data_IF_310141933007
#
_entry.id   IF_310141933007
#
_cell.length_a   1.000
_cell.length_b   1.000
_cell.length_c   1.000
_cell.angle_alpha   90.00
_cell.angle_beta   90.00
_cell.angle_gamma   90.00
#
_symmetry.space_group_name_H-M   'P 1'
#
loop_
_entity.id
_entity.type
_entity.pdbx_description
1 polymer ?
#
# COMPACT_ATOMS: atom_id res chain seq x y z
N UNK A 1 -76.58 -28.97 1.57
CA UNK A 1 -75.32 -29.40 2.42
C UNK A 1 -74.05 -29.44 1.74
N UNK A 2 -74.38 -29.97 0.17
CA UNK A 2 -73.23 -30.53 -0.77
C UNK A 2 -72.40 -29.02 -1.54
N UNK A 3 -73.04 -27.91 -0.98
CA UNK A 3 -71.50 -26.67 -1.86
C UNK A 3 -70.82 -26.58 -0.67
N UNK A 4 -71.06 -26.49 0.25
CA UNK A 4 -70.07 -25.73 1.62
C UNK A 4 -68.70 -26.67 1.40
N UNK A 5 -69.29 -28.15 1.51
CA UNK A 5 -67.88 -29.35 1.38
C UNK A 5 -66.70 -29.51 0.50
N UNK A 6 -67.51 -28.76 -0.80
CA UNK A 6 -66.99 -28.48 -2.42
C UNK A 6 -65.54 -27.68 -1.93
N UNK A 7 -66.07 -26.79 -1.87
CA UNK A 7 -65.31 -25.09 -1.63
C UNK A 7 -64.11 -25.50 -0.31
N UNK A 8 -64.64 -26.07 0.92
CA UNK A 8 -63.42 -26.71 1.62
C UNK A 8 -62.48 -27.41 1.56
N UNK A 9 -62.88 -28.39 0.21
CA UNK A 9 -61.83 -29.22 -0.11
C UNK A 9 -61.08 -28.70 -1.09
N UNK A 10 -61.27 -27.83 -1.86
CA UNK A 10 -60.38 -27.16 -3.01
C UNK A 10 -59.31 -25.84 -2.13
N UNK A 11 -59.99 -25.50 -1.47
CA UNK A 11 -59.37 -24.71 -0.36
C UNK A 11 -58.04 -25.21 0.32
N UNK A 12 -58.33 -26.67 0.75
CA UNK A 12 -57.32 -27.40 1.77
C UNK A 12 -56.32 -28.20 0.34
N UNK A 13 -56.64 -28.20 -1.06
CA UNK A 13 -55.96 -28.70 -1.97
C UNK A 13 -55.08 -27.65 -2.75
N UNK A 14 -55.28 -26.43 -2.62
CA UNK A 14 -54.65 -25.34 -2.68
C UNK A 14 -53.41 -24.99 -1.86
N UNK A 15 -53.76 -25.30 -0.38
CA UNK A 15 -52.91 -24.44 0.80
C UNK A 15 -52.53 -25.90 0.68
N UNK A 16 -52.38 -27.18 0.73
CA UNK A 16 -51.18 -28.40 0.30
C UNK A 16 -50.45 -28.08 -0.54
N UNK A 17 -50.81 -27.66 -1.82
CA UNK A 17 -50.20 -27.14 -3.00
C UNK A 17 -49.07 -26.13 -3.11
N UNK A 18 -49.11 -25.35 -1.65
CA UNK A 18 -48.61 -24.04 -1.52
C UNK A 18 -47.41 -24.36 -0.54
N UNK A 19 -47.79 -25.63 0.17
CA UNK A 19 -46.95 -25.73 1.20
C UNK A 19 -46.20 -26.87 0.90
N UNK A 20 -46.33 -27.90 -0.38
CA UNK A 20 -45.01 -28.23 -1.07
C UNK A 20 -43.77 -27.30 -1.92
N UNK A 21 -44.29 -26.42 -2.64
CA UNK A 21 -43.85 -25.48 -3.37
C UNK A 21 -42.77 -24.32 -2.59
N UNK A 22 -43.13 -24.00 -1.23
CA UNK A 22 -42.37 -23.57 -0.27
C UNK A 22 -41.57 -24.05 0.76
N UNK A 23 -40.83 -25.93 0.48
CA UNK A 23 -40.13 -26.70 1.22
C UNK A 23 -38.83 -26.87 0.66
N UNK A 24 -38.73 -26.34 -0.51
CA UNK A 24 -37.67 -26.71 -1.24
C UNK A 24 -37.15 -25.72 -2.13
N UNK A 25 -35.99 -26.15 -0.92
CA UNK A 25 -34.45 -24.55 -1.47
C UNK A 25 -34.26 -25.13 -2.78
N UNK A 26 -34.16 -24.19 -3.90
CA UNK A 26 -33.35 -24.59 -5.11
C UNK A 26 -32.32 -24.91 -4.85
N UNK A 27 -32.55 -26.57 -4.29
CA UNK A 27 -31.11 -27.15 -4.94
C UNK A 27 -30.36 -27.26 -6.27
N UNK A 28 -29.52 -26.63 -6.43
CA UNK A 28 -28.79 -26.22 -7.88
C UNK A 28 -28.62 -27.68 -7.96
N UNK A 29 -28.87 -28.02 -9.22
CA UNK A 29 -28.66 -29.07 -10.20
C UNK A 29 -27.36 -29.74 -10.50
N UNK A 30 -26.88 -30.25 -9.44
CA UNK A 30 -25.65 -31.39 -9.23
C UNK A 30 -25.95 -32.73 -10.40
N UNK A 31 -25.32 -32.65 -11.30
CA UNK A 31 -24.93 -33.81 -12.41
C UNK A 31 -24.96 -35.06 -11.70
N UNK A 32 -24.10 -35.29 -10.41
CA UNK A 32 -24.74 -36.60 -9.48
C UNK A 32 -24.32 -36.20 -8.13
N UNK A 33 -25.34 -36.71 -7.53
CA UNK A 33 -25.05 -37.51 -5.70
C UNK A 33 -24.24 -38.26 -5.51
N UNK A 34 -23.25 -38.81 -6.51
CA UNK A 34 -22.53 -39.43 -6.40
C UNK A 34 -20.63 -38.69 -6.14
N UNK A 35 -19.85 -38.44 -4.82
CA UNK A 35 -18.98 -37.88 -5.03
C UNK A 35 -18.01 -38.49 -6.22
N UNK A 36 -17.75 -39.14 -6.25
CA UNK A 36 -17.20 -40.47 -6.92
C UNK A 36 -17.16 -40.03 -8.52
N UNK A 37 -18.55 -39.44 -8.73
CA UNK A 37 -19.02 -39.61 -10.26
C UNK A 37 -19.31 -38.12 -10.80
N UNK A 38 -18.35 -37.01 -9.86
CA UNK A 38 -18.52 -36.01 -9.82
C UNK A 38 -17.51 -35.52 -10.79
N UNK A 39 -17.91 -35.40 -12.49
CA UNK A 39 -16.85 -35.12 -13.02
C UNK A 39 -16.60 -33.67 -13.13
N UNK A 40 -14.97 -33.03 -12.19
CA UNK A 40 -14.87 -31.80 -11.74
C UNK A 40 -15.29 -30.92 -12.40
N UNK A 41 -16.02 -30.36 -13.44
CA UNK A 41 -16.29 -29.10 -14.38
C UNK A 41 -16.81 -27.65 -13.08
N UNK A 42 -16.30 -26.84 -13.98
CA UNK A 42 -16.51 -25.78 -13.20
C UNK A 42 -17.81 -25.09 -12.16
N UNK A 43 -18.42 -25.47 -11.31
CA UNK A 43 -19.48 -24.91 -10.80
C UNK A 43 -20.81 -24.13 -11.64
N UNK A 44 -21.92 -24.13 -12.08
CA UNK A 44 -22.47 -23.93 -13.00
C UNK A 44 -22.54 -21.94 -12.48
N UNK A 45 -21.82 -21.03 -13.28
CA UNK A 45 -22.01 -19.92 -12.83
C UNK A 45 -23.40 -19.15 -13.07
N UNK A 46 -23.86 -19.77 -11.88
CA UNK A 46 -25.15 -18.52 -11.79
C UNK A 46 -25.44 -17.06 -11.26
N UNK A 47 -25.60 -16.39 -12.28
CA UNK A 47 -25.79 -15.10 -11.73
C UNK A 47 -27.18 -14.34 -11.39
N UNK A 48 -27.85 -14.80 -10.27
CA UNK A 48 -29.04 -14.75 -10.52
C UNK A 48 -30.18 -13.37 -10.29
N UNK A 49 -29.48 -11.89 -10.06
CA UNK A 49 -29.65 -10.51 -10.78
C UNK A 49 -28.85 -9.97 -11.85
N UNK A 50 -28.34 -10.45 -12.56
CA UNK A 50 -27.91 -10.11 -13.34
C UNK A 50 -26.77 -8.93 -13.86
N UNK A 51 -25.80 -9.07 -12.27
CA UNK A 51 -24.85 -7.71 -12.33
C UNK A 51 -23.49 -8.43 -12.83
N UNK A 52 -23.40 -9.38 -13.11
CA UNK A 52 -22.00 -9.34 -13.93
C UNK A 52 -21.39 -10.42 -12.17
N UNK A 53 -21.19 -10.32 -11.54
CA UNK A 53 -20.52 -11.04 -10.36
C UNK A 53 -21.31 -12.41 -10.08
N UNK A 54 -20.59 -13.33 -10.05
CA UNK A 54 -21.37 -14.89 -9.84
C UNK A 54 -22.03 -15.08 -8.28
N UNK A 55 -22.77 -15.76 -8.06
CA UNK A 55 -23.61 -16.05 -7.35
C UNK A 55 -22.33 -16.84 -6.20
N UNK A 56 -21.47 -17.51 -6.53
CA UNK A 56 -20.54 -17.79 -6.07
C UNK A 56 -19.49 -17.20 -5.20
N UNK A 57 -18.72 -16.22 -5.91
CA UNK A 57 -18.26 -14.91 -5.51
C UNK A 57 -18.68 -14.55 -4.53
N UNK A 58 -20.43 -13.75 -4.56
CA UNK A 58 -20.99 -13.20 -3.57
C UNK A 58 -21.21 -14.12 -2.55
N UNK A 59 -21.53 -15.20 -2.68
CA UNK A 59 -21.22 -16.16 -1.43
C UNK A 59 -20.86 -16.38 -0.67
N UNK A 60 -19.38 -16.03 -1.28
CA UNK A 60 -17.86 -16.57 -0.30
C UNK A 60 -17.62 -14.84 0.52
N UNK A 61 -18.54 -13.85 -0.52
CA UNK A 61 -18.34 -12.51 0.68
C UNK A 61 -19.11 -11.41 0.58
N UNK A 62 -20.20 -12.18 0.85
CA UNK A 62 -21.85 -11.59 1.52
C UNK A 62 -22.14 -11.83 2.88
N UNK A 63 -20.69 -11.94 3.61
CA UNK A 63 -21.37 -12.03 5.25
C UNK A 63 -20.52 -10.11 5.68
N UNK A 64 -21.48 -9.67 6.28
CA UNK A 64 -21.27 -8.54 6.47
C UNK A 64 -20.15 -8.35 7.73
N UNK A 65 -18.97 -7.90 7.50
CA UNK A 65 -17.87 -7.69 8.69
C UNK A 65 -18.40 -6.51 9.60
N UNK A 66 -18.36 -6.42 10.95
CA UNK A 66 -18.00 -6.06 11.94
C UNK A 66 -16.78 -5.47 12.53
N UNK A 67 -16.49 -4.64 12.19
CA UNK A 67 -15.41 -3.64 13.14
C UNK A 67 -15.26 -2.99 14.44
N UNK A 68 -14.77 -3.59 15.05
CA UNK A 68 -14.89 -3.28 17.03
C UNK A 68 -13.74 -2.13 17.00
N UNK A 69 -13.91 -0.86 16.99
CA UNK A 69 -12.57 0.08 17.20
C UNK A 69 -13.18 0.94 18.82
N UNK A 70 -11.64 1.24 19.03
CA UNK A 70 -11.99 1.89 20.57
C UNK A 70 -12.90 3.04 21.09
N UNK A 71 -13.11 3.83 19.42
CA UNK A 71 -14.19 5.09 18.67
C UNK A 71 -15.71 4.43 18.94
N UNK A 72 -15.95 3.12 18.46
CA UNK A 72 -17.02 2.57 18.02
C UNK A 72 -17.03 1.29 17.52
N UNK A 73 -18.27 0.50 16.97
CA UNK A 73 -18.12 -0.37 15.89
C UNK A 73 -18.81 0.22 14.56
N UNK A 74 -18.23 -0.13 14.02
CA UNK A 74 -18.66 -0.03 11.85
C UNK A 74 -18.85 -1.32 11.53
N UNK A 75 -19.55 -1.37 10.27
CA UNK A 75 -20.21 -2.24 9.56
C UNK A 75 -19.27 -2.58 8.36
N UNK A 76 -18.80 -3.14 7.52
CA UNK A 76 -19.04 -2.82 6.17
C UNK A 76 -19.52 -4.33 5.43
N UNK A 77 -20.20 -3.98 4.62
CA UNK A 77 -21.27 -4.47 3.96
C UNK A 77 -21.02 -5.69 2.63
N UNK A 78 -21.43 -6.93 2.95
CA UNK A 78 -21.17 -7.88 2.09
C UNK A 78 -21.80 -7.97 0.59
N UNK A 79 -21.42 -8.63 -0.27
CA UNK A 79 -22.02 -8.81 -1.39
C UNK A 79 -23.83 -9.73 -1.13
N UNK A 80 -25.01 -9.54 -1.57
CA UNK A 80 -25.91 -9.87 -1.78
C UNK A 80 -26.45 -10.45 -3.35
N UNK A 81 -26.06 -11.54 -3.61
CA UNK A 81 -26.82 -12.49 -4.76
C UNK A 81 -28.55 -12.79 -5.22
N UNK A 82 -29.16 -11.05 -5.04
CA UNK A 82 -30.02 -10.82 -5.42
C UNK A 82 -30.47 -9.36 -5.78
N UNK A 83 -29.45 -8.42 -5.24
CA UNK A 83 -29.18 -7.14 -5.51
C UNK A 83 -28.38 -6.75 -6.56
N UNK A 84 -28.88 -6.79 -7.62
CA UNK A 84 -27.40 -6.63 -9.04
C UNK A 84 -26.93 -5.20 -8.75
N UNK A 85 -27.39 -4.25 -7.86
CA UNK A 85 -26.68 -2.55 -7.99
C UNK A 85 -24.95 -2.33 -6.85
N UNK A 86 -25.10 -3.75 -5.94
CA UNK A 86 -23.87 -3.68 -5.15
C UNK A 86 -22.79 -4.58 -5.82
N UNK A 87 -22.49 -4.40 -7.34
CA UNK A 87 -21.63 -4.71 -8.17
C UNK A 87 -20.65 -3.33 -8.73
N UNK A 88 -21.55 -2.28 -8.52
CA UNK A 88 -20.68 -1.02 -8.26
C UNK A 88 -20.60 -0.54 -7.19
N UNK A 89 -20.76 -1.00 -5.98
CA UNK A 89 -20.31 -0.42 -4.15
C UNK A 89 -19.00 -0.65 -4.55
N UNK A 90 -18.18 -0.09 -2.80
CA UNK A 90 -16.82 0.03 -2.58
C UNK A 90 -16.92 0.22 -1.55
N UNK A 91 -17.58 -1.00 -0.34
CA UNK A 91 -18.10 -0.67 0.92
C UNK A 91 -16.76 -0.66 1.46
N UNK A 92 -15.88 -1.43 1.50
CA UNK A 92 -14.56 -1.25 1.84
C UNK A 92 -14.09 -0.15 1.56
N UNK A 93 -14.02 0.96 0.83
CA UNK A 93 -13.68 2.53 0.70
C UNK A 93 -12.39 2.40 0.08
N UNK A 94 -11.56 1.08 -0.15
CA UNK A 94 -10.60 1.29 -1.05
C UNK A 94 -10.54 1.85 -2.42
N UNK A 95 -11.07 2.09 -3.49
CA UNK A 95 -11.56 2.66 -4.46
C UNK A 95 -11.48 1.91 -5.39
N UNK A 96 -11.48 0.63 -5.21
CA UNK A 96 -12.23 -0.82 -6.10
C UNK A 96 -13.71 -0.74 -5.67
N UNK A 97 -14.05 -0.96 -7.38
CA UNK A 97 -15.24 -1.72 -7.25
C UNK A 97 -15.58 -3.14 -7.14
N UNK A 98 -16.74 -3.31 -6.22
CA UNK A 98 -17.03 -5.02 -6.38
C UNK A 98 -16.05 -5.87 -7.22
N UNK A 99 -17.55 -4.96 -8.89
CA UNK A 99 -17.48 -5.95 -9.87
C UNK A 99 -15.64 -6.00 -10.32
N UNK A 100 -14.75 -4.73 -9.89
CA UNK A 100 -13.53 -4.48 -10.39
C UNK A 100 -12.70 -5.70 -9.50
N UNK A 101 -13.04 -5.88 -8.60
CA UNK A 101 -12.23 -6.84 -7.26
C UNK A 101 -12.22 -8.14 -7.79
N UNK A 102 -14.28 -9.01 -8.20
CA UNK A 102 -13.99 -9.71 -9.24
C UNK A 102 -13.30 -9.75 -9.75
N UNK A 103 -13.13 -9.27 -10.76
CA UNK A 103 -12.47 -9.04 -12.47
C UNK A 103 -10.94 -8.63 -12.49
N UNK A 104 -10.22 -8.87 -11.17
CA UNK A 104 -8.61 -8.55 -11.17
C UNK A 104 -8.10 -9.73 -11.48
N UNK A 105 -6.96 -9.75 -12.37
CA UNK A 105 -5.92 -8.61 -12.60
C UNK A 105 -6.76 -8.37 -13.92
N UNK A 106 -7.81 -8.26 -14.57
CA UNK A 106 -8.53 -7.95 -15.33
C UNK A 106 -8.80 -6.11 -15.39
N UNK A 107 -9.13 -5.76 -15.95
CA UNK A 107 -9.72 -4.52 -16.09
C UNK A 107 -11.08 -4.63 -17.02
N UNK A 108 -12.40 -3.58 -16.10
CA UNK A 108 -13.77 -3.91 -16.39
C UNK A 108 -14.12 -4.30 -18.02
N UNK A 109 -13.52 -3.45 -18.60
CA UNK A 109 -13.80 -3.42 -20.42
C UNK A 109 -13.12 -4.80 -21.03
N UNK A 110 -11.98 -5.64 -20.22
CA UNK A 110 -11.12 -6.41 -20.46
C UNK A 110 -11.64 -7.67 -20.04
N UNK A 111 -12.39 -8.04 -19.02
CA UNK A 111 -12.95 -8.84 -17.92
C UNK A 111 -13.91 -10.01 -18.26
N UNK A 112 -14.87 -9.01 -19.43
CA UNK A 112 -16.32 -10.00 -20.28
C UNK A 112 -15.84 -10.22 -21.72
N UNK A 113 -14.82 -9.19 -22.07
CA UNK A 113 -14.55 -9.27 -23.68
C UNK A 113 -13.58 -9.92 -24.36
N UNK A 114 -12.23 -10.01 -23.60
CA UNK A 114 -11.25 -10.32 -24.22
C UNK A 114 -9.80 -11.16 -23.39
N UNK A 115 -10.60 -11.73 -21.85
CA UNK A 115 -10.07 -12.41 -21.24
C UNK A 115 -9.76 -14.07 -21.77
N UNK A 116 -8.65 -14.12 -21.54
CA UNK A 116 -8.45 -15.56 -22.27
C UNK A 116 -7.97 -16.63 -20.80
N UNK A 117 -8.31 -15.92 -19.45
CA UNK A 117 -7.52 -16.87 -18.23
C UNK A 117 -9.22 -16.52 -17.40
N UNK A 118 -9.25 -17.18 -16.40
CA UNK A 118 -10.25 -16.79 -15.00
C UNK A 118 -9.28 -15.97 -14.19
N UNK A 119 -10.16 -15.34 -13.58
CA UNK A 119 -9.59 -13.82 -12.95
C UNK A 119 -9.48 -14.60 -11.15
N UNK A 120 -8.53 -13.41 -10.52
CA UNK A 120 -8.46 -13.85 -9.45
C UNK A 120 -6.71 -14.81 -9.41
N UNK A 121 -5.81 -15.14 -8.63
CA UNK A 121 -5.18 -15.12 -8.48
C UNK A 121 -4.87 -17.39 -8.69
N UNK A 122 -3.93 -17.88 -9.73
CA UNK A 122 -4.52 -19.12 -9.75
C UNK A 122 -4.22 -20.18 -8.89
N UNK A 123 -4.87 -21.44 -8.55
CA UNK A 123 -4.17 -21.77 -7.10
C UNK A 123 -2.86 -22.74 -7.24
N UNK A 124 -2.37 -22.32 -8.74
CA UNK A 124 -0.95 -22.91 -8.10
C UNK A 124 0.22 -22.07 -8.32
N UNK A 125 -0.32 -21.23 -7.86
CA UNK A 125 0.61 -19.78 -7.13
C UNK A 125 0.27 -19.22 -6.07
N UNK A 126 -0.80 -20.15 -5.36
CA UNK A 126 -1.33 -19.54 -4.06
C UNK A 126 -1.10 -20.71 -3.00
N UNK A 127 -0.78 -20.27 -1.55
CA UNK A 127 -0.17 -21.46 -0.93
C UNK A 127 -1.12 -22.14 -0.23
N UNK A 128 -3.05 -21.28 -0.04
CA UNK A 128 -3.95 -22.01 0.19
C UNK A 128 -4.20 -23.13 -1.16
N UNK A 129 -3.88 -23.25 -2.04
CA UNK A 129 -3.89 -24.03 -3.12
C UNK A 129 -5.19 -23.87 -3.56
N UNK A 130 -5.94 -22.70 -3.32
CA UNK A 130 -7.32 -22.25 -3.72
C UNK A 130 -7.36 -21.44 -5.07
N UNK A 131 -8.17 -21.02 -5.34
CA UNK A 131 -8.17 -19.51 -6.14
C UNK A 131 -8.43 -18.11 -5.69
N UNK A 132 -7.48 -17.55 -5.34
CA UNK A 132 -7.38 -16.28 -4.47
C UNK A 132 -8.34 -15.18 -5.51
N UNK A 133 -9.05 -13.96 -4.66
CA UNK A 133 -9.79 -13.18 -5.59
C UNK A 133 -9.82 -11.71 -4.24
N UNK A 134 -9.36 -10.53 -5.02
CA UNK A 134 -9.50 -9.34 -4.04
C UNK A 134 -11.51 -9.61 -3.18
N UNK A 135 -11.07 -9.05 -1.83
CA UNK A 135 -12.28 -9.08 -1.33
C UNK A 135 -12.60 -8.08 -0.69
N UNK A 136 -14.24 -7.46 -1.21
CA UNK A 136 -14.91 -6.77 -1.30
C UNK A 136 -15.45 -6.02 0.23
N UNK A 137 -15.20 -6.34 0.96
CA UNK A 137 -15.79 -6.40 2.41
C UNK A 137 -14.06 -6.35 3.00
N UNK A 138 -12.96 -6.31 2.48
CA UNK A 138 -11.47 -5.71 3.01
C UNK A 138 -10.90 -5.16 2.26
N UNK A 139 -9.95 -3.73 2.83
CA UNK A 139 -9.97 -2.87 1.99
C UNK A 139 -8.31 -3.44 1.55
N UNK A 140 -7.74 -4.29 2.21
CA UNK A 140 -5.99 -4.26 1.86
C UNK A 140 -6.19 -6.26 2.40
N UNK A 141 -6.41 -6.56 1.45
CA UNK A 141 -6.72 -8.18 1.50
C UNK A 141 -5.57 -9.12 1.82
N UNK A 142 -4.09 -8.43 1.35
CA UNK A 142 -3.34 -9.51 1.61
C UNK A 142 -2.52 -8.94 2.56
N UNK A 143 -3.12 -7.79 3.60
CA UNK A 143 -2.66 -7.57 4.53
C UNK A 143 -1.23 -6.89 4.66
N UNK A 144 -0.57 -6.20 3.99
CA UNK A 144 0.76 -5.26 3.93
C UNK A 144 0.78 -4.18 4.17
N UNK A 145 -0.18 -3.56 4.31
CA UNK A 145 -0.68 -2.08 4.72
C UNK A 145 -1.11 -1.41 3.45
N UNK A 146 -0.82 -1.86 2.05
CA UNK A 146 -1.84 -1.25 1.13
C UNK A 146 -3.12 -1.50 1.06
N UNK A 147 -3.86 -0.39 0.48
CA UNK A 147 -5.19 -0.71 0.23
C UNK A 147 -5.26 -0.78 -1.14
N UNK A 148 -6.01 -1.97 -1.76
CA UNK A 148 -6.06 -2.67 -2.86
C UNK A 148 -6.14 -2.03 -4.34
N UNK A 149 -7.15 -1.05 -4.06
CA UNK A 149 -7.53 0.28 -4.77
C UNK A 149 -6.66 0.81 -5.75
N UNK A 150 -5.59 1.57 -4.01
CA UNK A 150 -3.96 1.57 -3.98
C UNK A 150 -2.90 1.16 -5.53
N UNK A 151 -2.83 0.08 -4.88
CA UNK A 151 -2.08 -1.00 -5.61
C UNK A 151 -2.56 -1.36 -7.15
N UNK A 152 -3.87 -1.35 -7.46
CA UNK A 152 -4.21 -1.63 -8.76
C UNK A 152 -4.03 -0.31 -9.38
N UNK A 153 -4.06 1.02 -8.37
CA UNK A 153 -3.88 2.17 -9.22
C UNK A 153 -2.65 2.39 -9.83
N UNK A 154 -1.61 2.11 -8.85
CA UNK A 154 -0.21 2.19 -9.24
C UNK A 154 0.38 1.17 -10.00
N UNK A 155 0.17 -0.06 -10.16
CA UNK A 155 0.20 -1.56 -10.90
C UNK A 155 -0.43 -0.63 -12.35
N UNK A 156 -1.46 -0.48 -12.73
CA UNK A 156 -1.77 0.16 -13.86
C UNK A 156 -2.02 1.45 -14.21
N UNK A 157 -2.56 2.54 -13.66
CA UNK A 157 -1.93 3.59 -14.52
C UNK A 157 -1.11 4.59 -13.88
N UNK A 158 -0.64 4.20 -12.55
CA UNK A 158 0.88 4.48 -12.05
C UNK A 158 1.89 3.97 -12.68
N UNK A 159 2.04 2.92 -13.86
CA UNK A 159 2.77 2.63 -15.46
C UNK A 159 3.74 1.72 -14.33
N UNK A 160 3.32 0.65 -13.09
CA UNK A 160 4.63 -0.17 -12.63
C UNK A 160 3.96 -1.28 -13.00
N UNK A 161 3.03 -1.72 -13.63
CA UNK A 161 2.64 -2.83 -14.18
C UNK A 161 2.39 -3.09 -16.09
N UNK A 162 2.46 -4.26 -16.10
CA UNK A 162 2.11 -4.55 -17.50
C UNK A 162 1.19 -5.98 -17.69
N UNK A 163 0.61 -5.24 -19.13
CA UNK A 163 -0.34 -6.40 -19.82
C UNK A 163 0.71 -7.94 -20.04
N UNK A 164 0.07 -8.41 -19.83
CA UNK A 164 0.77 -10.19 -19.95
C UNK A 164 0.26 -11.14 -21.37
N UNK A 165 0.50 -11.16 -21.93
CA UNK A 165 -0.15 -12.01 -23.10
C UNK A 165 -1.81 -12.67 -23.62
N UNK A 166 -2.47 -12.99 -21.87
CA UNK A 166 -3.56 -13.03 -22.06
C UNK A 166 -4.62 -11.89 -21.41
N UNK A 167 -4.40 -10.79 -21.84
CA UNK A 167 -4.27 -9.42 -21.22
C UNK A 167 -5.17 -9.03 -19.38
N UNK A 168 -4.07 -9.99 -18.66
CA UNK A 168 -4.15 -9.75 -17.72
C UNK A 168 -2.60 -8.77 -17.00
N UNK A 169 -2.96 -7.85 -16.25
CA UNK A 169 -2.35 -7.35 -15.55
C UNK A 169 -1.00 -8.04 -14.75
N UNK A 170 0.30 -8.01 -14.80
CA UNK A 170 1.44 -8.28 -13.84
C UNK A 170 1.85 -6.93 -13.39
N UNK A 171 1.39 -7.28 -12.03
CA UNK A 171 1.82 -5.74 -11.33
C UNK A 171 3.43 -6.40 -11.06
N UNK A 172 4.40 -5.79 -10.67
CA UNK A 172 5.89 -6.06 -10.27
C UNK A 172 5.84 -5.66 -8.41
N UNK A 173 5.18 -4.82 -8.10
CA UNK A 173 5.57 -3.92 -6.48
C UNK A 173 4.58 -4.08 -6.11
N UNK A 174 3.45 -3.85 -6.68
CA UNK A 174 1.59 -3.38 -6.23
C UNK A 174 1.08 -4.55 -6.66
N UNK A 175 0.93 -5.61 -6.25
CA UNK A 175 -0.04 -6.84 -5.92
C UNK A 175 -1.02 -7.11 -5.03
N UNK A 176 -2.20 -6.39 -5.38
CA UNK A 176 -2.96 -6.72 -3.77
C UNK A 176 -3.27 -7.98 -3.46
N UNK A 177 -2.46 -9.11 -3.88
CA UNK A 177 -2.79 -10.26 -3.80
C UNK A 177 -1.00 -10.69 -3.24
N UNK A 178 -0.03 -10.31 -2.88
CA UNK A 178 1.22 -10.46 -2.56
C UNK A 178 1.55 -9.81 -1.64
N UNK A 179 1.64 -10.04 -0.40
CA UNK A 179 1.64 -9.54 0.78
C UNK A 179 3.47 -9.35 1.29
N UNK A 180 4.07 -9.39 0.34
CA UNK A 180 5.46 -9.67 0.15
C UNK A 180 5.91 -7.70 -0.16
N UNK A 181 5.17 -7.00 -1.01
CA UNK A 181 5.30 -5.91 -1.38
C UNK A 181 4.93 -4.89 -0.28
N UNK A 182 4.83 -4.54 1.54
CA UNK A 182 4.77 -4.56 2.29
C UNK A 182 6.32 -4.15 2.73
N UNK A 183 7.37 -4.61 2.14
CA UNK A 183 8.54 -4.12 2.58
C UNK A 183 9.34 -3.78 1.23
N UNK A 184 9.24 -3.93 0.20
CA UNK A 184 9.36 -3.34 -0.73
C UNK A 184 9.72 -1.85 -0.99
N UNK A 185 10.93 -1.24 -1.24
CA UNK A 185 11.27 0.01 -1.18
C UNK A 185 12.03 0.39 -2.74
N UNK A 186 10.91 0.77 -3.45
CA UNK A 186 10.95 0.77 -5.00
C UNK A 186 11.93 2.18 -5.57
N UNK A 187 11.81 2.89 -5.12
CA UNK A 187 12.77 4.13 -5.47
C UNK A 187 13.16 4.19 -6.55
N UNK A 188 12.91 5.12 -7.44
CA UNK A 188 13.80 5.32 -8.83
C UNK A 188 15.24 5.71 -8.67
N UNK A 189 15.91 5.40 -9.06
CA UNK A 189 17.45 5.31 -9.02
C UNK A 189 17.63 6.51 -9.74
N UNK A 190 18.85 7.17 -9.88
CA UNK A 190 19.36 8.50 -11.07
C UNK A 190 19.60 7.70 -12.35
N UNK A 191 19.79 6.43 -12.43
CA UNK A 191 19.75 5.76 -13.74
C UNK A 191 18.24 5.74 -14.32
N UNK A 192 17.41 6.04 -13.66
CA UNK A 192 16.13 5.64 -13.80
C UNK A 192 15.65 4.00 -13.75
N UNK A 193 16.07 3.27 -13.12
CA UNK A 193 16.21 2.15 -12.75
C UNK A 193 15.36 2.17 -11.60
N UNK A 194 14.56 0.95 -10.33
CA UNK A 194 13.79 0.90 -9.56
C UNK A 194 14.51 -0.29 -8.01
N UNK A 195 13.94 0.31 -7.24
CA UNK A 195 14.73 -0.52 -5.90
C UNK A 195 16.20 0.03 -5.22
N UNK A 196 16.44 1.68 -5.76
CA UNK A 196 17.81 1.77 -4.95
C UNK A 196 16.88 2.33 -3.39
N UNK A 197 16.10 2.63 -3.23
CA UNK A 197 15.24 2.91 -2.19
C UNK A 197 15.81 4.19 -1.51
N UNK A 198 15.35 4.74 -0.25
CA UNK A 198 15.91 6.06 0.42
C UNK A 198 15.80 5.85 1.62
N UNK A 199 15.87 4.87 2.23
CA UNK A 199 16.33 4.33 3.49
C UNK A 199 17.74 4.64 3.92
N UNK A 200 17.86 4.70 5.01
CA UNK A 200 19.38 4.98 5.29
C UNK A 200 19.80 4.26 6.82
N UNK A 201 21.19 4.22 6.62
CA UNK A 201 21.60 3.08 7.89
C UNK A 201 21.67 4.08 9.40
N UNK A 202 20.73 3.81 9.65
CA UNK A 202 20.54 4.27 11.34
C UNK A 202 21.83 4.18 11.76
N UNK A 203 22.02 2.48 11.87
CA UNK A 203 22.40 1.97 13.07
C UNK A 203 24.16 2.18 12.66
N UNK A 204 24.84 2.58 11.39
CA UNK A 204 25.89 2.75 11.27
C UNK A 204 26.91 1.67 10.61
N UNK A 205 26.14 0.55 10.56
CA UNK A 205 26.88 -0.70 10.66
C UNK A 205 27.44 -0.64 9.09
N UNK A 206 26.96 -0.27 7.98
CA UNK A 206 27.29 -0.17 6.46
C UNK A 206 26.56 -0.78 5.44
N UNK A 207 25.27 -1.50 6.73
CA UNK A 207 23.92 -2.07 5.44
C UNK A 207 22.77 -1.22 5.38
N UNK A 208 21.53 -1.35 4.54
CA UNK A 208 20.47 -0.33 5.24
C UNK A 208 19.90 -1.65 5.11
N UNK A 209 19.31 -2.69 6.44
CA UNK A 209 18.52 -3.92 6.86
C UNK A 209 16.96 -3.29 6.32
N UNK A 210 16.19 -4.22 6.59
CA UNK A 210 14.44 -4.14 6.19
C UNK A 210 14.12 -3.35 7.02
N UNK A 211 15.04 -2.94 8.21
CA UNK A 211 14.19 -2.30 9.54
C UNK A 211 14.49 -0.47 9.40
N UNK A 212 15.66 -0.63 8.11
CA UNK A 212 16.40 1.05 7.57
C UNK A 212 15.77 1.43 6.74
N UNK A 213 15.07 0.74 6.20
CA UNK A 213 13.94 0.82 4.50
C UNK A 213 12.74 2.11 4.88
N UNK A 214 12.44 2.70 4.13
CA UNK A 214 11.19 3.20 4.43
C UNK A 214 10.55 2.64 3.09
N UNK A 215 9.52 1.82 3.69
CA UNK A 215 8.68 1.35 2.47
C UNK A 215 7.72 1.46 1.55
N UNK A 216 7.60 0.95 0.65
CA UNK A 216 5.91 1.28 0.34
C UNK A 216 4.84 2.10 1.21
N UNK A 217 4.61 1.24 1.91
CA UNK A 217 3.61 1.39 2.63
C UNK A 217 3.40 1.99 3.82
N UNK A 218 4.97 2.60 4.58
CA UNK A 218 5.19 3.58 5.32
C UNK A 218 5.26 4.85 4.47
N UNK A 219 5.43 4.74 3.01
CA UNK A 219 5.34 5.96 2.33
C UNK A 219 3.49 6.42 1.83
N UNK A 220 3.09 5.20 1.59
CA UNK A 220 1.43 5.01 2.12
C UNK A 220 0.60 5.88 2.90
N UNK A 221 1.32 5.73 3.65
CA UNK A 221 0.65 5.69 5.59
C UNK A 221 1.38 6.98 6.02
N UNK A 222 2.10 7.60 5.20
CA UNK A 222 2.94 8.99 5.85
C UNK A 222 1.85 10.08 5.84
N UNK A 223 2.04 10.69 7.41
CA UNK A 223 1.03 11.61 7.95
C UNK A 223 -0.40 11.06 8.19
N UNK A 224 -0.79 9.73 8.08
CA UNK A 224 -1.87 9.17 8.51
C UNK A 224 -2.40 9.02 10.02
N UNK A 225 -3.30 9.77 10.72
CA UNK A 225 -3.64 9.98 11.70
C UNK A 225 -3.47 8.26 12.50
N UNK A 226 -3.03 8.07 14.11
CA UNK A 226 -3.13 7.23 14.63
C UNK A 226 -4.19 6.11 14.71
N UNK A 227 -5.43 6.47 14.35
CA UNK A 227 -6.99 5.66 14.34
C UNK A 227 -7.30 5.54 13.36
N UNK A 228 -6.13 5.61 12.15
CA UNK A 228 -6.55 5.89 10.59
C UNK A 228 -7.16 3.93 10.38
N UNK A 229 -8.34 4.41 9.89
CA UNK A 229 -8.79 3.02 9.06
C UNK A 229 -9.53 2.80 7.70
N UNK A 230 -9.26 2.37 6.86
CA UNK A 230 -9.31 2.90 5.31
C UNK A 230 -10.95 1.92 5.18
N UNK A 231 -11.62 1.19 5.44
CA UNK A 231 -12.63 0.96 5.67
C UNK A 231 -13.51 1.95 6.28
N UNK A 232 -13.16 2.54 7.22
CA UNK A 232 -14.20 3.68 7.63
C UNK A 232 -13.62 4.82 6.96
N UNK A 233 -12.77 5.67 6.96
CA UNK A 233 -12.38 6.79 6.51
C UNK A 233 -11.39 6.89 4.95
N UNK A 234 -11.46 5.85 4.60
CA UNK A 234 -11.39 5.76 2.98
C UNK A 234 -10.48 5.58 2.79
N UNK A 235 -9.43 5.58 1.21
CA UNK A 235 -8.41 6.26 0.87
C UNK A 235 -7.59 7.20 1.10
N UNK A 236 -6.07 6.93 1.72
CA UNK A 236 -5.26 8.35 2.12
C UNK A 236 -5.22 9.03 1.10
N UNK A 237 -6.08 9.74 0.27
CA UNK A 237 -5.92 10.75 -0.60
C UNK A 237 -7.04 12.03 -0.43
N UNK A 238 -6.73 12.69 -1.03
CA UNK A 238 -7.30 14.11 -1.39
C UNK A 238 -7.99 14.22 -2.69
N UNK A 239 -9.30 14.44 -2.98
CA UNK A 239 -10.31 15.02 -4.09
C UNK A 239 -10.59 13.42 -4.97
N UNK A 240 -10.24 13.51 -6.14
CA UNK A 240 -10.74 12.78 -6.88
C UNK A 240 -9.49 12.39 -7.39
N UNK A 241 -9.17 10.44 -7.49
CA UNK A 241 -8.32 9.67 -8.22
C UNK A 241 -8.82 8.93 -9.09
N UNK A 242 -8.05 9.58 -10.58
CA UNK A 242 -8.78 9.01 -12.02
C UNK A 242 -8.66 7.38 -11.91
N UNK A 243 -9.77 6.87 -11.80
CA UNK A 243 -9.77 5.03 -12.45
C UNK A 243 -10.25 4.55 -10.71
N UNK A 244 -10.03 5.43 -10.06
CA UNK A 244 -11.29 4.76 -8.57
C UNK A 244 -12.33 5.21 -8.86
N UNK A 245 -13.26 4.91 -7.20
CA UNK A 245 -14.74 5.31 -7.04
C UNK A 245 -14.79 6.66 -6.71
N UNK A 246 -15.99 7.27 -6.87
CA UNK A 246 -15.27 8.58 -6.72
C UNK A 246 -15.69 9.30 -5.83
N UNK A 247 -16.28 8.04 -4.58
CA UNK A 247 -15.93 8.20 -2.73
C UNK A 247 -14.78 7.80 -2.33
N UNK A 248 -13.80 7.77 -3.06
CA UNK A 248 -12.58 6.82 -2.19
C UNK A 248 -12.23 6.95 -1.38
N UNK A 249 -11.62 8.25 -1.35
CA UNK A 249 -10.97 9.56 -0.79
C UNK A 249 -11.43 9.82 0.43
N UNK A 250 -10.70 9.96 1.45
CA UNK A 250 -11.12 10.73 2.92
C UNK A 250 -11.77 12.70 2.70
N UNK A 251 -12.39 12.62 3.11
CA UNK A 251 -13.29 14.38 2.82
C UNK A 251 -12.19 15.35 3.91
N UNK A 252 -11.78 15.50 4.86
CA UNK A 252 -11.45 15.54 6.13
C UNK A 252 -9.90 16.43 5.66
N UNK A 253 -8.98 16.00 5.19
CA UNK A 253 -7.67 16.50 4.88
C UNK A 253 -7.61 16.82 3.60
N UNK A 254 -6.94 18.05 3.15
CA UNK A 254 -6.93 18.72 1.96
C UNK A 254 -5.20 18.66 1.47
N UNK A 255 -4.71 18.59 0.40
CA UNK A 255 -3.23 19.08 0.38
C UNK A 255 -2.83 20.50 0.33
N UNK A 256 -1.84 20.48 1.18
CA UNK A 256 -1.70 22.18 1.21
C UNK A 256 -1.57 23.30 -0.08
N UNK A 257 -1.36 22.56 -1.48
CA UNK A 257 -1.37 23.25 -2.94
C UNK A 257 -3.20 23.16 -3.05
N UNK A 258 -4.09 22.64 -2.66
CA UNK A 258 -5.34 22.72 -2.99
C UNK A 258 -5.82 21.50 -4.31
N UNK A 259 -4.97 20.88 -4.72
CA UNK A 259 -4.85 20.00 -5.74
C UNK A 259 -5.20 18.30 -5.22
N UNK A 260 -6.19 17.97 -6.35
CA UNK A 260 -6.18 16.38 -6.05
C UNK A 260 -5.38 15.40 -5.98
N UNK A 261 -5.09 14.49 -5.40
CA UNK A 261 -4.05 13.36 -5.16
C UNK A 261 -4.24 12.77 -3.87
N UNK A 262 -2.93 11.64 -3.45
CA UNK A 262 -2.14 11.03 -2.83
C UNK A 262 -1.90 11.74 -1.76
N UNK A 263 -2.09 11.77 -0.25
CA UNK A 263 -1.70 12.28 0.85
C UNK A 263 -0.21 12.16 1.39
N UNK A 264 -0.14 10.97 1.08
CA UNK A 264 1.62 10.15 1.39
C UNK A 264 2.25 10.25 0.65
N UNK A 265 3.74 10.05 0.74
CA UNK A 265 4.50 10.26 -0.16
C UNK A 265 4.46 9.33 -1.26
N UNK A 266 5.50 9.67 -2.54
CA UNK A 266 5.49 8.84 -3.55
C UNK A 266 6.37 7.70 -3.75
N UNK A 267 5.56 6.52 -3.81
CA UNK A 267 6.70 5.26 -3.42
C UNK A 267 7.67 5.15 -4.27
N UNK A 268 7.29 6.09 -5.76
CA UNK A 268 8.41 5.68 -6.98
C UNK A 268 9.51 6.57 -6.60
N UNK A 269 9.59 7.81 -5.93
CA UNK A 269 10.64 8.72 -5.65
C UNK A 269 10.95 8.90 -4.23
N UNK A 270 12.40 8.80 -4.27
CA UNK A 270 13.30 8.92 -2.86
C UNK A 270 13.37 10.27 -2.40
N UNK A 271 12.04 11.49 -3.36
CA UNK A 271 12.40 12.68 -2.83
C UNK A 271 11.30 12.96 -3.40
N UNK A 272 9.93 13.16 -2.59
CA UNK A 272 8.56 13.48 -2.99
C UNK A 272 8.04 14.57 -2.92
N UNK A 273 8.75 15.44 -2.03
CA UNK A 273 8.17 17.38 -2.26
C UNK A 273 7.72 17.83 -3.32
N UNK A 274 6.53 17.85 -3.24
CA UNK A 274 5.71 18.43 -4.17
C UNK A 274 5.07 19.77 -3.99
N UNK A 275 4.83 20.52 -2.39
CA UNK A 275 4.80 21.67 -2.41
C UNK A 275 6.20 22.60 -1.70
N UNK A 276 6.20 23.88 -1.79
CA UNK A 276 7.01 24.54 -0.93
C UNK A 276 5.89 26.04 -0.40
N UNK A 277 6.04 26.32 0.60
CA UNK A 277 5.61 27.45 1.95
C UNK A 277 6.55 29.12 0.75
N UNK A 278 5.71 29.59 0.64
CA UNK A 278 5.80 30.99 -0.35
C UNK A 278 4.86 32.00 0.90
N UNK A 279 5.98 32.36 2.27
CA UNK A 279 5.30 32.74 3.48
C UNK A 279 4.03 32.44 3.69
N UNK A 280 2.54 32.14 3.53
CA UNK A 280 1.43 31.70 3.63
C UNK A 280 0.53 31.19 2.69
N UNK A 281 1.27 30.39 1.82
CA UNK A 281 0.65 29.85 0.29
C UNK A 281 1.54 29.05 -0.05
N UNK A 282 0.97 27.86 -0.23
CA UNK A 282 1.86 26.77 -0.15
C UNK A 282 1.66 26.23 -1.70
N UNK A 283 2.57 26.28 -2.56
CA UNK A 283 2.62 26.13 -4.00
C UNK A 283 3.69 25.43 -4.41
N UNK A 284 2.56 24.67 -5.69
CA UNK A 284 3.19 23.34 -6.25
C UNK A 284 4.56 23.34 -6.60
N UNK A 285 5.48 22.44 -6.76
CA UNK A 285 6.51 22.35 -6.60
C UNK A 285 6.83 21.91 -9.00
N UNK A 286 7.40 22.52 -9.89
CA UNK A 286 7.97 21.91 -10.81
C UNK A 286 8.19 20.62 -11.12
N UNK A 287 9.47 20.89 -10.34
CA UNK A 287 10.57 20.06 -10.17
C UNK A 287 10.10 19.67 -8.60
N UNK A 288 9.71 18.06 -8.64
CA UNK A 288 9.49 18.05 -6.78
C UNK A 288 11.05 17.64 -6.24
N UNK A 289 10.71 17.82 -4.81
CA UNK A 289 12.20 17.65 -4.61
C UNK A 289 13.29 18.49 -3.80
N UNK A 290 13.44 18.58 -2.97
CA UNK A 290 14.44 19.74 -2.31
C UNK A 290 16.10 18.93 -1.72
N UNK A 291 16.44 18.07 -1.92
CA UNK A 291 17.69 17.19 -2.14
C UNK A 291 17.79 16.32 -0.63
N UNK A 292 16.87 16.45 0.37
CA UNK A 292 16.94 15.47 1.19
C UNK A 292 15.60 14.40 0.80
N UNK A 293 16.09 13.22 1.25
CA UNK A 293 15.51 12.03 0.92
C UNK A 293 14.33 11.63 1.72
N UNK A 294 13.18 11.35 1.36
CA UNK A 294 12.05 11.07 2.36
C UNK A 294 12.08 10.33 3.76
N UNK A 295 12.88 8.98 3.48
CA UNK A 295 13.50 8.22 4.64
C UNK A 295 13.87 8.72 5.56
N UNK A 296 15.10 10.03 5.20
CA UNK A 296 15.23 10.75 6.01
C UNK A 296 14.72 12.03 7.10
N UNK A 297 13.95 12.37 6.21
CA UNK A 297 13.02 13.65 6.57
C UNK A 297 11.93 12.54 7.65
N UNK A 298 11.49 12.03 7.26
CA UNK A 298 10.41 10.97 7.79
C UNK A 298 11.19 10.56 9.51
N UNK A 299 12.30 10.06 9.54
CA UNK A 299 12.96 9.66 10.34
C UNK A 299 13.27 10.95 11.85
N UNK A 300 13.60 11.73 10.74
CA UNK A 300 13.97 12.95 11.80
C UNK A 300 12.78 14.22 12.19
N UNK A 301 11.46 13.85 11.29
CA UNK A 301 10.17 14.48 11.92
C UNK A 301 9.98 15.92 11.18
N UNK A 302 10.83 15.92 10.04
CA UNK A 302 10.40 16.95 8.50
C UNK A 302 9.11 16.34 7.85
N UNK A 303 8.56 17.26 6.88
CA UNK A 303 7.75 16.61 6.21
C UNK A 303 8.17 16.43 4.94
N UNK A 304 7.98 15.29 4.19
CA UNK A 304 9.07 14.65 2.84
C UNK A 304 8.09 15.12 1.52
N UNK A 305 7.15 16.16 1.81
CA UNK A 305 6.27 16.90 0.53
C UNK A 305 6.38 18.09 0.55
N UNK A 306 7.18 18.53 1.95
CA UNK A 306 7.14 20.01 2.09
C UNK A 306 8.72 20.47 1.68
N UNK A 307 9.23 21.12 0.59
CA UNK A 307 10.46 21.11 0.61
C UNK A 307 11.08 22.81 0.73
N UNK A 308 10.14 23.14 1.73
CA UNK A 308 10.62 24.54 2.27
C UNK A 308 11.34 24.07 3.85
N UNK A 309 10.93 23.10 4.54
CA UNK A 309 11.80 22.67 5.52
C UNK A 309 13.48 22.21 5.35
N UNK A 310 13.89 22.13 4.58
CA UNK A 310 15.72 21.83 4.30
C UNK A 310 16.35 22.53 4.35
N UNK A 311 15.82 23.89 4.30
CA UNK A 311 16.74 24.94 4.55
C UNK A 311 16.21 25.99 5.96
N UNK A 312 15.41 25.19 6.95
CA UNK A 312 15.12 25.54 7.89
C UNK A 312 16.16 24.88 9.00
N UNK A 313 16.74 25.31 10.34
CA UNK A 313 17.57 24.78 11.06
C UNK A 313 16.53 24.53 12.50
N UNK A 314 16.00 23.61 12.25
CA UNK A 314 15.03 22.96 13.03
C UNK A 314 15.32 22.70 14.47
N UNK A 315 16.77 22.48 15.11
CA UNK A 315 17.01 22.52 16.01
C UNK A 315 18.09 23.52 16.49
N UNK A 316 18.34 24.43 15.74
CA UNK A 316 18.53 25.85 16.53
C UNK A 316 20.21 25.74 16.89
N UNK A 317 21.57 25.09 16.48
CA UNK A 317 22.79 24.35 16.72
C UNK A 317 23.48 25.45 15.50
N UNK A 318 22.95 26.26 14.87
CA UNK A 318 23.59 27.46 13.93
C UNK A 318 25.14 28.39 14.82
N UNK A 319 25.80 28.51 14.26
CA UNK A 319 26.70 29.07 14.79
C UNK A 319 27.53 30.37 14.03
N UNK A 320 27.14 31.84 14.83
CA UNK A 320 27.44 33.19 14.41
C UNK A 320 29.07 33.15 14.09
N UNK A 321 29.42 33.32 13.23
CA UNK A 321 30.83 33.10 12.60
C UNK A 321 31.42 34.10 12.53
N UNK A 322 30.71 35.14 12.59
CA UNK A 322 31.39 36.95 12.05
C UNK A 322 31.33 37.52 13.64
N UNK A 323 30.35 37.12 14.52
CA UNK A 323 30.41 36.92 15.87
C UNK A 323 29.18 38.59 15.66
N UNK A 324 28.93 38.98 14.83
CA UNK A 324 28.07 40.13 14.65
C UNK A 324 26.62 39.87 15.78
N UNK A 325 26.30 38.86 16.21
CA UNK A 325 25.67 38.82 17.55
C UNK A 325 24.21 38.17 16.28
N UNK A 326 24.09 37.77 15.06
CA UNK A 326 22.94 37.22 14.41
C UNK A 326 23.63 35.92 13.89
N UNK A 327 22.62 34.91 13.60
CA UNK A 327 23.21 33.74 12.92
C UNK A 327 21.82 33.77 11.22
N UNK A 328 22.62 33.70 10.76
CA UNK A 328 21.59 34.09 9.07
C UNK A 328 21.13 32.89 8.52
N UNK A 329 19.69 32.63 8.39
CA UNK A 329 19.26 31.92 7.71
C UNK A 329 19.59 31.42 6.78
N UNK A 330 19.46 30.36 5.90
CA UNK A 330 19.44 29.76 5.21
C UNK A 330 18.40 29.94 4.08
N UNK A 331 18.71 31.12 2.72
CA UNK A 331 17.91 31.16 1.45
C UNK A 331 17.61 29.80 0.72
N UNK A 332 18.48 28.99 0.32
CA UNK A 332 18.33 27.98 -0.44
C UNK A 332 19.11 26.72 -0.51
N UNK A 333 18.46 25.92 -0.52
CA UNK A 333 19.88 24.36 -0.19
C UNK A 333 21.20 24.72 -1.42
N UNK A 334 21.06 25.50 -2.63
CA UNK A 334 21.99 25.87 -3.55
C UNK A 334 23.01 27.17 -2.56
N UNK A 335 22.05 27.76 -1.93
CA UNK A 335 23.04 28.77 -1.48
C UNK A 335 23.50 28.26 0.73
N UNK A 336 23.35 27.31 1.02
CA UNK A 336 23.15 27.30 2.28
C UNK A 336 24.71 27.17 2.98
N UNK A 337 25.62 26.82 2.20
CA UNK A 337 26.46 26.96 2.94
C UNK A 337 27.06 28.36 2.89
N UNK A 338 26.68 29.43 2.62
CA UNK A 338 26.93 31.09 3.16
C UNK A 338 25.82 31.56 4.00
N UNK A 339 24.66 31.03 4.62
CA UNK A 339 24.55 31.20 6.16
C UNK A 339 25.01 30.63 7.09
N UNK A 340 24.65 30.98 8.40
CA UNK A 340 25.15 30.51 9.38
C UNK A 340 24.22 29.62 10.18
N UNK A 341 23.11 29.91 10.01
CA UNK A 341 22.32 28.52 10.35
C UNK A 341 23.01 27.29 9.32
N UNK A 342 22.80 26.26 10.13
CA UNK A 342 23.18 24.89 9.54
C UNK A 342 21.76 24.08 9.92
N UNK A 343 21.61 24.42 8.18
CA UNK A 343 19.89 23.94 8.10
C UNK A 343 19.88 22.16 8.04
N UNK A 344 18.77 21.57 8.26
CA UNK A 344 18.22 20.04 8.16
C UNK A 344 18.96 19.57 6.48
N UNK A 345 19.28 20.36 5.56
CA UNK A 345 19.79 19.83 4.44
C UNK A 345 21.52 19.75 4.70
N UNK A 346 22.02 20.83 5.15
CA UNK A 346 23.50 20.94 5.67
C UNK A 346 23.71 20.00 6.47
N UNK A 347 22.40 19.36 7.27
CA UNK A 347 22.36 17.99 8.18
C UNK A 347 22.62 16.49 7.28
N UNK A 348 21.89 16.66 6.65
CA UNK A 348 21.62 15.72 5.56
C UNK A 348 22.98 15.41 5.24
N UNK A 349 23.83 16.66 4.27
CA UNK A 349 24.71 16.51 3.21
C UNK A 349 25.80 15.92 4.43
N UNK A 350 25.94 16.49 5.53
CA UNK A 350 26.88 16.11 6.73
C UNK A 350 27.32 14.22 6.82
N UNK A 351 25.83 13.54 7.02
CA UNK A 351 25.75 13.00 7.36
C UNK A 351 25.96 11.94 5.73
N UNK A 352 25.33 12.49 4.80
CA UNK A 352 25.57 11.75 3.23
C UNK A 352 27.33 11.29 2.86
N UNK A 353 28.12 12.38 3.17
CA UNK A 353 29.52 12.59 2.69
C UNK A 353 30.22 11.72 1.91
N UNK A 354 29.83 11.82 0.87
CA UNK A 354 30.01 10.56 -0.77
C UNK A 354 30.07 9.07 0.13
N UNK A 355 29.68 8.58 1.47
CA UNK A 355 30.06 7.44 2.04
C UNK A 355 31.12 7.26 2.69
N UNK A 356 31.31 8.41 2.86
CA UNK A 356 32.77 8.81 3.82
C UNK A 356 32.80 9.27 5.40
N UNK A 357 31.32 8.40 6.23
CA UNK A 357 31.27 8.85 7.51
C UNK A 357 31.96 9.04 8.39
N UNK A 358 32.20 9.19 9.68
CA UNK A 358 32.70 9.23 10.80
C UNK A 358 32.08 7.86 11.76
N UNK A 359 33.15 6.93 11.69
CA UNK A 359 32.80 5.67 12.69
C UNK A 359 33.68 6.24 13.67
N UNK A 360 33.14 6.28 14.87
CA UNK A 360 34.06 6.20 15.95
C UNK A 360 35.01 4.97 16.26
N UNK A 361 36.28 5.38 16.15
CA UNK A 361 37.20 3.91 15.84
C UNK A 361 38.77 4.47 15.54
N UNK A 362 39.31 3.22 15.34
CA UNK A 362 41.12 3.41 14.57
C UNK A 362 40.77 2.61 13.64
N UNK A 363 41.49 3.57 12.52
CA UNK A 363 41.81 2.93 11.13
C UNK A 363 43.22 2.98 11.17
N UNK A 364 43.42 2.17 10.72
CA UNK A 364 44.70 1.66 10.35
C UNK A 364 45.12 1.37 8.89
N UNK A 365 46.21 1.55 8.50
CA UNK A 365 46.85 0.29 7.14
C UNK A 365 47.82 -0.41 7.50
N UNK A 366 48.03 -1.55 6.84
CA UNK A 366 49.04 -2.34 7.33
C UNK A 366 50.36 -1.72 6.23
N UNK A 367 51.65 -1.49 7.04
CA UNK A 367 52.51 -0.90 6.88
C UNK A 367 53.21 -1.10 5.33
N UNK A 368 53.06 -2.27 5.04
CA UNK A 368 53.71 -2.94 3.96
C UNK A 368 53.30 -2.75 2.36
N UNK A 369 52.17 -2.02 2.22
CA UNK A 369 51.61 -1.91 0.68
C UNK A 369 51.22 -0.60 0.82
N UNK A 370 51.72 0.66 -0.48
CA UNK A 370 51.29 1.95 -0.66
C UNK A 370 49.56 1.41 -1.18
N UNK A 371 48.88 0.62 -1.05
CA UNK A 371 47.76 -0.18 -2.09
C UNK A 371 47.02 -0.90 -1.03
N UNK A 372 47.29 -0.95 0.26
CA UNK A 372 46.79 -1.76 1.51
C UNK A 372 45.46 -1.90 2.04
N UNK A 373 44.99 -2.82 2.29
CA UNK A 373 43.54 -2.90 2.84
C UNK A 373 43.30 -2.08 4.29
N UNK A 374 42.59 -0.65 4.37
CA UNK A 374 42.00 -0.10 5.33
C UNK A 374 41.59 -1.09 6.49
N UNK A 375 42.66 -1.08 7.53
CA UNK A 375 41.35 -1.72 8.82
C UNK A 375 41.17 -0.93 10.06
N UNK A 376 39.92 -1.64 9.90
CA UNK A 376 38.76 -0.54 10.58
C UNK A 376 38.43 -1.39 12.08
N UNK A 377 38.72 -0.60 12.94
CA UNK A 377 38.64 -1.02 14.67
C UNK A 377 37.46 0.08 14.68
N UNK A 378 36.26 -0.36 15.57
CA UNK A 378 34.99 0.62 15.63
C UNK A 378 34.70 -0.73 17.12
N UNK A 379 33.60 -0.27 17.51
CA UNK A 379 32.39 -1.07 19.18
C UNK A 379 32.15 -2.13 18.60
N UNK A 380 32.07 -2.52 17.69
CA UNK A 380 31.22 -3.75 17.19
C UNK A 380 32.67 -4.57 16.66
N UNK A 381 33.65 -4.34 16.38
CA UNK A 381 34.62 -4.93 16.29
C UNK A 381 34.94 -6.19 17.28
N UNK A 382 34.99 -7.48 16.95
CA UNK A 382 34.78 -8.36 18.05
C UNK A 382 36.42 -8.60 18.15
N UNK A 383 37.06 -8.11 19.76
CA UNK A 383 38.59 -8.45 19.99
C UNK A 383 38.17 -9.80 20.71
N UNK A 384 39.28 -10.28 19.43
CA UNK A 384 39.82 -11.55 20.02
C UNK A 384 40.63 -11.35 21.61
N UNK A 385 39.72 -12.27 22.84
CA UNK A 385 40.51 -12.22 24.00
C UNK A 385 41.47 -13.55 23.94
N UNK A 386 42.58 -13.11 23.49
CA UNK A 386 44.30 -14.30 23.63
C UNK A 386 43.78 -14.49 25.31
N UNK A 387 43.66 -15.58 25.77
CA UNK A 387 43.66 -16.23 26.89
C UNK A 387 44.90 -16.06 27.13
N UNK A 388 45.77 -15.68 27.69
CA UNK A 388 47.49 -15.19 28.17
C UNK A 388 47.78 -16.80 29.05
N UNK A 389 46.52 -18.19 29.07
CA UNK A 389 47.09 -18.64 30.03
C UNK A 389 47.20 -20.23 28.39
N UNK A 390 47.40 -19.51 27.36
CA UNK A 390 47.79 -20.45 26.21
C UNK A 390 49.19 -20.32 26.42
N UNK A 391 50.06 -19.62 26.75
CA UNK A 391 50.97 -19.73 26.58
C UNK A 391 51.96 -20.05 28.08
N UNK A 392 51.67 -20.99 28.21
CA UNK A 392 52.73 -21.82 29.51
C UNK A 392 52.60 -23.41 28.72
N UNK A 393 53.46 -23.64 28.30
CA UNK A 393 54.90 -24.58 28.85
C UNK A 393 56.36 -24.13 27.82
#
# INVERSE_FOLDING_TARGET
MRRKQTAAFIVLLLLSSLAFVSQTRPQSPVDSTNPTDAQGGAPPATDADEDRIPDQYESIYGEDIVIDTPEGSFEVLGLDMNNGTDNMSDHDRDGAVALLEYCWPYTLDKCFTDRLSLTGKPPELTESGNREYLDPTSSDTDGDGLPDGYEIHMCTEGGLGYLNATNAWTCLWFDPLDPSDSTEDIDRCEDFSFGCGDGFDVNRDGHIDVTERYSNSEEYSFGTPENWITERDGLWCSGIIPGMSENACQESIVRPTGDDGWLGTDPTRSDSDYYSWSDLLATGLVIPGDGIPDGWEAHYGLDPRNASDAILDSDNDGWDADRDGYVIPDTSTATAAWGEAFSNYEEYMVYYDEGSWVKPGIRGTAGTSHDGTVLTFDQSTQTQLVDAAVHTM
#
